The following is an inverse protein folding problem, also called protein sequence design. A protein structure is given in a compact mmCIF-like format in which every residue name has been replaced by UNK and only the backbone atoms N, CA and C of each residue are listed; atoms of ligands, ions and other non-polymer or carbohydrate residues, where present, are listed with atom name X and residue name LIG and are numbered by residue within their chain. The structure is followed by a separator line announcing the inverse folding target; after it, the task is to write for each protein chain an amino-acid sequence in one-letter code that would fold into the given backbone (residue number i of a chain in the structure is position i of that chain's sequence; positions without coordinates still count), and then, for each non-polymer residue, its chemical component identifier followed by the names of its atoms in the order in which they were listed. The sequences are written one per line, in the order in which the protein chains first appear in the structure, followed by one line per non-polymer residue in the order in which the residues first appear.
data_IF_889910584621
#
_entry.id   IF_889910584621
#
_cell.length_a   1.000
_cell.length_b   1.000
_cell.length_c   1.000
_cell.angle_alpha   90.00
_cell.angle_beta   90.00
_cell.angle_gamma   90.00
#
_symmetry.space_group_name_H-M   'P 1'
#
loop_
_entity.id
_entity.type
_entity.pdbx_description
1 polymer ?
#
# COMPACT_ATOMS: atom_id res chain seq x y z
N UNK A 1 3.25 -19.23 16.97
CA UNK A 1 2.55 -19.04 15.30
C UNK A 1 3.90 -19.41 14.34
N UNK A 2 4.66 -18.19 13.65
CA UNK A 2 5.42 -18.44 12.92
C UNK A 2 6.76 -18.78 13.13
N UNK A 3 7.76 -19.45 12.99
CA UNK A 3 8.55 -20.02 12.76
C UNK A 3 9.52 -19.75 12.02
N UNK A 4 9.74 -19.67 10.36
CA UNK A 4 10.14 -19.21 9.03
C UNK A 4 10.15 -18.10 8.65
N UNK A 5 11.25 -17.00 9.07
CA UNK A 5 10.75 -15.95 9.05
C UNK A 5 11.75 -15.28 7.80
N UNK A 6 11.12 -14.45 7.32
CA UNK A 6 11.77 -13.92 5.80
C UNK A 6 12.46 -12.41 6.70
N UNK A 7 13.19 -11.84 5.79
CA UNK A 7 13.89 -10.34 5.87
C UNK A 7 13.66 -9.74 4.71
N UNK A 8 12.79 -8.73 4.79
CA UNK A 8 13.06 -7.98 3.95
C UNK A 8 13.23 -5.93 4.04
N UNK A 9 14.22 -5.84 3.66
CA UNK A 9 14.60 -4.52 3.51
C UNK A 9 15.12 -3.35 2.32
N UNK A 10 14.69 -2.58 2.58
CA UNK A 10 15.25 -1.23 1.49
C UNK A 10 16.35 -0.95 1.11
N UNK A 11 16.74 -1.37 0.36
CA UNK A 11 18.13 -0.87 -0.30
C UNK A 11 17.69 0.71 -0.65
N UNK A 12 18.46 1.60 -0.22
CA UNK A 12 18.44 3.16 -0.06
C UNK A 12 19.74 3.22 -1.10
N UNK A 13 18.96 4.21 -2.11
CA UNK A 13 19.83 3.97 -3.32
C UNK A 13 21.14 5.00 -3.28
N UNK A 14 21.48 5.85 -2.40
CA UNK A 14 22.48 6.93 -1.98
C UNK A 14 23.06 6.81 -0.33
N UNK A 15 22.61 6.61 0.33
CA UNK A 15 22.81 6.60 1.80
C UNK A 15 23.50 5.02 2.14
N UNK A 16 23.26 3.88 1.51
CA UNK A 16 22.87 2.12 1.98
C UNK A 16 22.13 1.94 2.72
N UNK A 17 22.52 0.43 3.59
CA UNK A 17 21.60 0.14 4.80
C UNK A 17 22.21 0.43 5.60
N UNK A 18 21.48 0.74 6.97
CA UNK A 18 21.78 1.32 8.14
C UNK A 18 22.12 -0.24 8.44
N UNK A 19 23.48 -1.25 8.15
CA UNK A 19 23.63 -2.49 8.55
C UNK A 19 23.46 -2.68 9.77
N UNK A 20 24.36 -1.81 10.71
CA UNK A 20 24.32 -2.11 12.55
C UNK A 20 23.15 -2.11 13.01
N UNK A 21 21.86 -0.95 12.63
CA UNK A 21 20.90 -1.10 13.25
C UNK A 21 20.13 -1.95 12.96
N UNK A 22 20.35 -2.79 12.02
CA UNK A 22 19.73 -4.04 11.66
C UNK A 22 20.26 -5.32 12.19
N UNK A 23 21.82 -5.59 12.28
CA UNK A 23 22.26 -6.45 12.94
C UNK A 23 22.03 -6.39 14.41
N UNK A 24 21.66 -5.54 14.93
CA UNK A 24 21.01 -5.47 16.75
C UNK A 24 19.42 -5.80 16.71
N UNK A 25 18.88 -5.63 15.52
CA UNK A 25 17.18 -5.94 15.59
C UNK A 25 17.39 -7.48 14.68
N UNK A 26 18.17 -8.06 14.06
CA UNK A 26 18.30 -9.11 13.78
C UNK A 26 19.33 -10.42 15.20
N UNK A 27 20.19 -9.86 15.38
CA UNK A 27 20.66 -10.47 16.89
C UNK A 27 19.65 -10.66 18.05
N UNK A 28 18.60 -9.50 17.81
CA UNK A 28 17.45 -9.91 18.75
C UNK A 28 16.58 -10.77 18.82
N UNK A 29 16.02 -11.06 17.31
CA UNK A 29 14.72 -11.79 16.51
C UNK A 29 15.96 -13.44 16.55
N UNK A 30 17.11 -13.20 16.38
CA UNK A 30 17.96 -14.71 17.06
C UNK A 30 17.70 -15.31 18.19
N UNK A 31 17.44 -14.30 19.30
CA UNK A 31 17.11 -14.80 20.73
C UNK A 31 16.05 -15.96 20.63
N UNK A 32 14.95 -15.73 19.72
CA UNK A 32 13.26 -16.57 19.50
C UNK A 32 13.30 -17.74 18.03
N UNK A 33 13.99 -17.38 17.34
CA UNK A 33 14.12 -18.09 16.11
C UNK A 33 15.53 -17.92 15.54
N UNK A 34 16.08 -19.56 15.21
CA UNK A 34 16.92 -19.85 14.40
C UNK A 34 16.77 -19.97 12.61
N UNK A 35 15.44 -20.01 12.34
CA UNK A 35 14.98 -19.94 10.99
C UNK A 35 14.64 -18.62 10.49
N UNK A 36 15.66 -17.83 10.33
CA UNK A 36 15.62 -16.73 9.49
C UNK A 36 16.65 -17.08 8.12
N UNK A 37 15.70 -16.13 7.02
CA UNK A 37 15.60 -16.50 5.32
C UNK A 37 15.83 -15.17 5.23
N UNK A 38 16.85 -14.80 3.82
CA UNK A 38 16.75 -13.67 3.18
C UNK A 38 16.85 -14.00 1.61
N UNK A 39 16.58 -13.11 0.97
CA UNK A 39 17.00 -13.58 -0.40
C UNK A 39 18.06 -13.02 -1.34
N UNK A 40 19.10 -13.92 -1.92
CA UNK A 40 19.85 -13.66 -2.43
C UNK A 40 20.08 -12.61 -3.37
N UNK A 41 19.09 -11.56 -3.54
CA UNK A 41 19.26 -10.48 -4.45
C UNK A 41 19.12 -9.18 -3.58
N UNK A 42 19.60 -9.33 -1.78
CA UNK A 42 19.15 -8.27 -1.13
C UNK A 42 20.73 -7.86 -0.91
N UNK A 43 20.91 -6.59 -1.05
CA UNK A 43 22.26 -6.27 -0.29
C UNK A 43 23.12 -6.61 0.93
N UNK A 44 21.83 -6.76 1.97
CA UNK A 44 22.08 -7.05 3.21
C UNK A 44 22.68 -8.18 3.33
N UNK A 45 23.44 -8.74 4.44
CA UNK A 45 24.13 -9.79 4.58
C UNK A 45 24.43 -9.84 5.92
N UNK A 46 24.21 -10.75 6.38
CA UNK A 46 24.36 -11.39 8.24
C UNK A 46 24.28 -12.73 8.28
N UNK A 47 25.48 -13.35 8.84
CA UNK A 47 26.22 -14.75 9.30
C UNK A 47 24.73 -15.38 9.73
N UNK A 48 23.48 -14.75 10.67
CA UNK A 48 22.74 -15.53 11.07
C UNK A 48 21.15 -15.72 10.22
N UNK A 49 21.62 -15.00 8.67
CA UNK A 49 20.62 -15.43 7.76
C UNK A 49 20.60 -16.30 6.76
N UNK A 50 19.51 -17.29 6.33
CA UNK A 50 20.52 -18.31 5.47
C UNK A 50 19.67 -17.46 4.08
N UNK A 51 20.57 -17.53 3.65
CA UNK A 51 20.26 -17.07 2.40
C UNK A 51 19.49 -18.05 0.90
N UNK A 52 18.33 -17.49 0.44
CA UNK A 52 17.28 -18.65 -0.36
C UNK A 52 17.50 -17.90 -1.86
N UNK A 53 16.80 -18.10 -2.33
CA UNK A 53 16.19 -18.12 -3.73
C UNK A 53 14.81 -17.64 -4.04
N UNK A 54 14.52 -16.75 -4.65
CA UNK A 54 13.10 -16.02 -4.58
C UNK A 54 12.23 -17.26 -4.05
N UNK A 55 11.95 -18.12 -4.98
CA UNK A 55 10.67 -19.10 -4.86
C UNK A 55 10.73 -20.00 -3.86
N UNK A 56 12.57 -20.49 -3.10
CA UNK A 56 12.84 -21.20 -2.17
C UNK A 56 12.34 -20.29 -1.39
N UNK A 57 12.71 -18.98 -0.84
CA UNK A 57 12.37 -18.06 0.46
C UNK A 57 10.34 -18.16 0.42
N UNK A 58 10.22 -17.98 -0.74
CA UNK A 58 8.50 -17.88 -0.49
C UNK A 58 7.90 -18.87 -0.58
N UNK A 59 8.50 -20.06 -0.22
CA UNK A 59 7.80 -21.49 0.14
C UNK A 59 8.38 -21.70 1.29
N UNK A 60 9.49 -21.78 1.64
CA UNK A 60 9.54 -21.76 3.37
C UNK A 60 9.28 -20.77 4.34
N UNK A 61 9.50 -19.59 4.13
CA UNK A 61 8.85 -18.42 5.33
C UNK A 61 7.34 -18.53 5.11
N UNK A 62 6.80 -18.13 6.23
CA UNK A 62 5.52 -18.42 7.26
C UNK A 62 5.58 -16.87 7.80
N UNK A 63 6.34 -15.76 7.80
CA UNK A 63 6.03 -14.26 7.84
C UNK A 63 7.53 -13.76 7.66
N UNK A 64 6.91 -12.55 7.07
CA UNK A 64 8.30 -11.32 6.38
C UNK A 64 7.95 -10.43 7.14
N UNK A 65 9.20 -9.99 7.96
CA UNK A 65 9.82 -8.91 8.33
C UNK A 65 10.12 -8.04 7.90
N UNK A 66 9.19 -6.89 7.30
CA UNK A 66 9.77 -5.72 6.38
C UNK A 66 10.92 -4.52 7.48
N UNK A 67 11.84 -4.05 6.91
CA UNK A 67 12.63 -3.21 8.03
C UNK A 67 12.98 -1.91 6.66
N UNK A 68 11.74 -0.53 7.15
CA UNK A 68 11.99 0.13 6.18
C UNK A 68 10.88 1.25 6.83
N UNK A 69 9.53 1.14 5.87
CA UNK A 69 8.74 2.20 5.98
C UNK A 69 7.63 1.76 5.24
N UNK A 70 6.56 2.47 5.16
CA UNK A 70 5.38 2.27 4.13
C UNK A 70 5.54 1.80 2.78
N UNK A 71 6.28 2.67 2.25
CA UNK A 71 6.56 2.58 0.62
C UNK A 71 7.90 1.07 0.52
N UNK A 72 8.56 0.94 1.32
CA UNK A 72 9.19 -0.57 1.60
C UNK A 72 8.12 -1.62 1.31
N UNK A 73 7.19 -1.64 2.68
CA UNK A 73 6.34 -2.42 2.47
C UNK A 73 5.31 -2.68 1.40
N UNK A 74 5.11 -1.94 1.03
CA UNK A 74 4.52 -1.36 -0.73
C UNK A 74 5.07 -2.68 -1.65
N UNK A 75 6.20 -2.64 -1.64
CA UNK A 75 7.48 -3.66 -2.36
C UNK A 75 7.38 -4.44 -2.06
N UNK A 76 7.06 -5.02 -1.09
CA UNK A 76 7.23 -6.36 -0.25
C UNK A 76 5.90 -6.97 -0.62
N UNK A 77 4.56 -6.06 -0.16
CA UNK A 77 3.21 -6.82 -0.32
C UNK A 77 3.48 -6.84 -2.06
N UNK A 78 3.26 -6.14 -2.97
CA UNK A 78 3.38 -6.70 -4.32
C UNK A 78 3.74 -7.98 -4.64
N UNK A 79 5.34 -8.09 -3.97
CA UNK A 79 6.44 -9.20 -4.51
C UNK A 79 5.94 -10.32 -3.95
N UNK A 80 4.81 -10.10 -2.76
CA UNK A 80 4.66 -12.01 -2.11
C UNK A 80 3.31 -11.94 -1.86
N UNK A 81 2.65 -11.38 -2.39
CA UNK A 81 0.98 -11.29 -2.50
C UNK A 81 0.42 -12.67 -3.50
N UNK A 82 0.94 -13.08 -3.82
CA UNK A 82 0.58 -14.37 -4.56
C UNK A 82 1.00 -15.49 -4.08
N UNK A 83 1.58 -15.45 -3.12
CA UNK A 83 1.80 -16.43 -2.03
C UNK A 83 1.01 -16.33 -0.53
N UNK A 84 0.17 -15.39 -0.44
CA UNK A 84 -0.34 -15.02 1.08
C UNK A 84 0.37 -15.34 2.38
N UNK A 85 1.86 -14.71 2.28
CA UNK A 85 2.84 -14.51 3.28
C UNK A 85 2.25 -13.42 4.54
N UNK A 86 2.21 -13.51 5.01
CA UNK A 86 1.80 -12.32 6.20
C UNK A 86 3.14 -11.18 6.10
N UNK A 87 2.75 -10.36 6.60
CA UNK A 87 4.03 -9.26 6.32
C UNK A 87 3.62 -8.00 8.00
N UNK A 88 5.16 -8.22 8.31
CA UNK A 88 4.91 -7.79 9.68
C UNK A 88 6.18 -6.38 9.07
N UNK A 89 5.59 -4.90 9.49
CA UNK A 89 6.00 -3.49 9.09
C UNK A 89 6.67 -2.95 10.65
N UNK A 90 8.07 -2.93 9.91
CA UNK A 90 8.99 -2.47 11.01
C UNK A 90 9.44 -0.93 10.61
N UNK A 91 9.50 0.03 11.36
CA UNK A 91 9.95 1.34 10.88
C UNK A 91 10.98 1.78 11.22
N UNK A 92 11.78 2.15 10.07
CA UNK A 92 13.23 2.52 10.64
C UNK A 92 13.67 4.17 10.08
N UNK A 93 12.52 4.80 10.45
CA UNK A 93 12.39 6.15 10.68
C UNK A 93 11.13 6.95 10.76
N UNK A 94 10.38 7.47 10.19
CA UNK A 94 9.20 7.96 10.71
C UNK A 94 7.85 7.45 9.93
N UNK A 95 7.04 6.77 11.16
CA UNK A 95 6.10 5.44 11.00
C UNK A 95 5.98 4.51 9.76
N UNK A 96 4.56 4.95 9.24
CA UNK A 96 3.95 6.02 8.92
C UNK A 96 2.71 5.78 8.98
N UNK A 97 1.68 4.67 8.24
CA UNK A 97 0.39 3.70 8.57
C UNK A 97 0.15 2.53 7.98
N UNK A 98 1.61 1.60 7.54
CA UNK A 98 1.69 0.52 7.28
C UNK A 98 3.00 -0.84 8.39
N UNK A 99 4.12 0.65 8.42
CA UNK A 99 5.25 -0.05 9.64
C UNK A 99 4.62 0.84 10.85
N UNK A 100 3.89 -0.03 11.60
CA UNK A 100 3.19 0.16 13.24
C UNK A 100 4.40 -0.07 14.46
N UNK A 101 5.13 -1.23 13.73
CA UNK A 101 6.34 -1.62 15.22
C UNK A 101 7.46 -0.36 15.01
N UNK A 102 7.64 0.21 15.89
CA UNK A 102 8.67 1.20 16.32
C UNK A 102 9.98 0.49 16.46
N UNK A 103 11.49 1.10 16.50
CA UNK A 103 12.74 -0.20 16.65
C UNK A 103 12.90 -0.48 17.66
N UNK A 104 13.13 0.73 18.73
CA UNK A 104 12.76 0.71 19.82
C UNK A 104 12.29 -0.25 20.58
N UNK A 105 11.17 -0.95 20.19
CA UNK A 105 9.67 -1.47 20.99
C UNK A 105 10.27 -2.92 20.66
N UNK A 106 10.86 -3.25 19.13
CA UNK A 106 10.90 -4.45 18.59
C UNK A 106 11.27 -6.14 19.47
N UNK A 107 11.98 -5.90 19.82
CA UNK A 107 12.30 -6.88 21.08
C UNK A 107 11.28 -7.75 21.93
N UNK A 108 10.40 -6.38 22.82
CA UNK A 108 8.95 -6.72 23.55
C UNK A 108 8.00 -7.37 22.28
N UNK A 109 8.10 -6.64 21.35
CA UNK A 109 6.80 -6.77 20.44
C UNK A 109 7.27 -8.22 19.37
N UNK A 110 8.36 -8.43 19.29
CA UNK A 110 8.94 -9.78 17.95
C UNK A 110 8.30 -10.93 19.01
N UNK A 111 8.56 -11.26 19.96
CA UNK A 111 8.46 -12.43 21.01
C UNK A 111 6.84 -12.73 20.99
N UNK A 112 5.86 -11.59 21.43
CA UNK A 112 4.44 -11.59 21.21
C UNK A 112 4.38 -11.97 19.57
N UNK A 113 4.50 -11.48 18.77
CA UNK A 113 3.93 -11.81 17.35
C UNK A 113 4.55 -13.39 16.87
N UNK A 114 5.93 -13.68 17.42
CA UNK A 114 6.51 -15.47 16.95
C UNK A 114 5.61 -16.34 18.02
N UNK A 115 5.06 -16.04 19.10
CA UNK A 115 4.24 -16.96 19.59
C UNK A 115 2.73 -16.92 19.13
N UNK A 116 2.23 -15.63 18.62
CA UNK A 116 1.04 -15.63 17.79
C UNK A 116 -0.08 -14.46 18.75
N UNK A 117 0.49 -13.92 19.73
CA UNK A 117 0.03 -12.63 20.46
C UNK A 117 0.06 -11.48 19.37
N UNK A 118 -1.15 -11.39 18.25
CA UNK A 118 -0.85 -10.50 17.45
C UNK A 118 -2.44 -10.68 16.83
N UNK A 119 -2.45 -9.73 16.11
CA UNK A 119 -3.61 -9.14 14.98
C UNK A 119 -3.14 -9.67 13.67
N UNK A 120 -3.84 -10.58 12.92
CA UNK A 120 -3.83 -10.52 11.86
C UNK A 120 -5.04 -9.92 10.68
N UNK A 121 -4.38 -8.73 10.35
CA UNK A 121 -5.39 -8.31 9.77
C UNK A 121 -5.43 -8.10 7.95
N UNK A 122 -6.88 -8.52 6.93
CA UNK A 122 -7.23 -8.67 5.50
C UNK A 122 -7.19 -7.30 4.65
N UNK A 123 -6.04 -7.15 4.17
CA UNK A 123 -6.68 -5.63 3.55
C UNK A 123 -6.38 -6.01 2.01
N UNK A 124 -7.94 -5.62 1.26
CA UNK A 124 -8.77 -5.46 0.22
C UNK A 124 -7.47 -4.62 -0.71
N UNK A 125 -7.28 -5.10 -2.01
CA UNK A 125 -6.50 -4.29 -3.11
C UNK A 125 -7.42 -3.99 -4.06
N UNK A 126 -7.35 -2.83 -4.66
CA UNK A 126 -7.98 -2.14 -5.65
C UNK A 126 -7.17 -2.62 -7.15
N UNK A 127 -8.34 -2.93 -8.13
CA UNK A 127 -8.22 -3.44 -9.09
C UNK A 127 -8.51 -2.89 -10.77
N UNK A 128 -7.94 -2.48 -11.48
CA UNK A 128 -8.07 -1.51 -12.79
C UNK A 128 -8.22 -2.81 -13.83
N UNK A 129 -8.89 -3.38 -14.27
CA UNK A 129 -8.99 -4.43 -15.82
C UNK A 129 -9.25 -3.41 -17.00
N UNK A 130 -8.87 -3.29 -17.76
CA UNK A 130 -8.75 -2.46 -19.49
C UNK A 130 -8.18 -3.23 -20.41
N UNK A 131 -8.98 -3.20 -21.66
CA UNK A 131 -7.62 -3.86 -22.50
C UNK A 131 -7.21 -5.05 -22.89
N UNK A 132 -7.85 -6.14 -22.14
CA UNK A 132 -7.10 -7.67 -21.67
C UNK A 132 -5.97 -7.47 -20.57
N UNK A 133 -6.13 -6.32 -19.73
CA UNK A 133 -4.81 -5.95 -18.97
C UNK A 133 -5.48 -5.69 -17.84
N UNK A 134 -4.83 -6.19 -16.36
CA UNK A 134 -5.13 -5.48 -15.32
C UNK A 134 -4.09 -4.69 -14.32
N UNK A 135 -4.20 -3.98 -13.67
CA UNK A 135 -3.14 -3.70 -12.39
C UNK A 135 -3.99 -3.45 -11.22
N UNK A 136 -3.14 -3.41 -10.54
CA UNK A 136 -3.57 -3.20 -8.88
C UNK A 136 -2.88 -2.61 -7.95
N UNK A 137 -3.37 -1.95 -6.73
CA UNK A 137 -2.26 -1.79 -5.70
C UNK A 137 -3.50 -1.35 -4.68
N UNK A 138 -2.54 -1.14 -3.16
CA UNK A 138 -3.17 -1.67 -2.42
C UNK A 138 -3.83 -0.35 -1.75
N UNK A 139 -3.31 0.83 -2.29
CA UNK A 139 -3.72 2.09 -1.89
C UNK A 139 -4.49 2.59 -3.01
N UNK A 140 -3.97 2.69 -4.44
CA UNK A 140 -4.95 3.27 -5.56
C UNK A 140 -4.78 3.05 -6.68
N UNK A 141 -5.92 3.13 -7.63
CA UNK A 141 -5.84 3.18 -9.21
C UNK A 141 -5.78 4.99 -9.34
N UNK A 142 -4.81 5.48 -9.99
CA UNK A 142 -4.42 6.47 -10.71
C UNK A 142 -5.02 6.65 -12.22
N UNK A 143 -5.75 7.18 -12.65
CA UNK A 143 -6.27 7.16 -14.15
C UNK A 143 -5.69 9.16 -14.54
N UNK A 144 -4.89 9.03 -15.53
CA UNK A 144 -4.93 10.60 -15.43
C UNK A 144 -4.22 10.79 -17.02
N UNK A 145 -4.62 12.14 -17.44
CA UNK A 145 -4.53 12.67 -18.56
C UNK A 145 -2.91 12.24 -19.67
N UNK A 146 -1.94 11.95 -18.68
CA UNK A 146 -0.63 11.66 -19.05
C UNK A 146 0.39 13.48 -19.59
N UNK A 147 -0.68 14.24 -19.45
CA UNK A 147 0.00 15.83 -20.07
C UNK A 147 -0.49 16.25 -19.15
N UNK A 148 1.27 17.40 -18.77
CA UNK A 148 0.60 18.52 -17.66
C UNK A 148 -0.22 19.44 -18.23
N UNK A 149 -0.80 20.09 -16.95
CA UNK A 149 -2.15 20.63 -16.87
C UNK A 149 -2.89 21.29 -17.84
N UNK A 150 -3.08 19.43 -18.50
CA UNK A 150 -4.26 19.42 -19.46
C UNK A 150 -5.60 18.25 -18.80
N UNK A 151 -6.53 18.75 -19.42
CA UNK A 151 -7.42 17.81 -18.87
C UNK A 151 -7.99 16.68 -19.68
N UNK A 152 -8.39 15.58 -19.21
CA UNK A 152 -9.08 14.25 -19.59
C UNK A 152 -10.91 14.12 -19.43
N UNK A 153 -11.06 13.62 -20.64
CA UNK A 153 -12.84 13.77 -20.34
C UNK A 153 -13.10 12.07 -20.43
N UNK A 154 -14.06 12.03 -18.86
CA UNK A 154 -14.28 10.69 -19.09
C UNK A 154 -15.74 10.52 -18.84
N UNK A 155 -16.25 9.46 -18.63
CA UNK A 155 -17.97 9.44 -17.73
C UNK A 155 -17.57 7.72 -16.77
N UNK A 156 -18.15 8.16 -15.61
CA UNK A 156 -17.63 7.45 -14.30
C UNK A 156 -19.39 7.13 -13.96
N UNK A 157 -19.50 5.65 -14.16
CA UNK A 157 -20.86 4.92 -13.61
C UNK A 157 -20.75 3.82 -12.34
N UNK A 158 -21.74 3.49 -11.90
CA UNK A 158 -21.69 2.72 -11.09
C UNK A 158 -23.29 1.78 -10.96
N UNK A 159 -22.87 0.34 -11.07
CA UNK A 159 -23.47 -0.31 -11.23
C UNK A 159 -24.41 -0.21 -12.43
N UNK A 160 -23.70 0.19 -13.65
CA UNK A 160 -23.95 0.24 -15.02
C UNK A 160 -25.22 2.20 -15.16
N UNK A 161 -25.19 2.78 -13.80
CA UNK A 161 -26.00 4.19 -13.64
C UNK A 161 -24.75 4.58 -13.71
N UNK A 162 -24.90 6.26 -14.70
CA UNK A 162 -24.29 7.09 -14.76
C UNK A 162 -23.61 8.49 -13.61
N UNK A 163 -23.00 8.15 -13.31
CA UNK A 163 -23.19 9.25 -11.75
C UNK A 163 -22.57 10.60 -12.52
N UNK A 164 -21.98 10.83 -13.17
CA UNK A 164 -21.39 12.10 -13.56
C UNK A 164 -20.30 11.44 -14.97
N UNK A 165 -20.14 12.40 -16.41
CA UNK A 165 -18.95 12.77 -16.80
C UNK A 165 -18.83 14.22 -16.77
N UNK A 166 -17.47 14.45 -16.79
CA UNK A 166 -16.57 15.32 -16.30
C UNK A 166 -15.41 15.45 -17.41
N UNK A 167 -14.68 16.83 -17.05
CA UNK A 167 -13.21 17.09 -17.12
C UNK A 167 -12.31 17.12 -15.86
N UNK A 168 -11.14 16.80 -15.69
CA UNK A 168 -10.09 16.73 -14.80
C UNK A 168 -8.87 16.24 -15.13
N UNK A 169 -7.56 15.98 -14.56
CA UNK A 169 -6.58 15.67 -15.17
C UNK A 169 -6.22 14.62 -14.75
N UNK A 170 -7.53 14.09 -13.46
CA UNK A 170 -7.29 12.25 -13.58
C UNK A 170 -8.40 12.01 -12.14
N UNK A 171 -8.42 10.85 -12.00
CA UNK A 171 -9.35 10.17 -11.48
C UNK A 171 -8.48 9.11 -10.29
N UNK A 172 -8.49 9.02 -8.80
CA UNK A 172 -7.98 8.52 -8.01
C UNK A 172 -9.50 7.74 -7.72
N UNK A 173 -8.63 6.20 -7.55
CA UNK A 173 -9.83 5.04 -6.86
C UNK A 173 -8.79 4.88 -5.62
N UNK A 174 -9.51 4.64 -4.68
CA UNK A 174 -8.19 4.86 -3.45
C UNK A 174 -9.02 3.57 -2.12
N UNK A 175 -8.50 2.83 -2.00
CA UNK A 175 -9.04 1.36 -0.83
C UNK A 175 -9.09 2.98 0.73
N UNK A 176 -9.42 2.07 1.37
CA UNK A 176 -9.00 2.53 3.14
C UNK A 176 -7.36 2.99 3.49
N UNK A 177 -6.48 1.74 2.77
CA UNK A 177 -5.26 1.83 3.18
C UNK A 177 -5.00 3.37 2.46
N UNK A 178 -5.50 3.37 0.93
CA UNK A 178 -4.74 4.48 0.50
C UNK A 178 -5.49 6.09 0.66
N UNK A 179 -6.53 5.86 1.76
CA UNK A 179 -7.26 7.10 2.03
C UNK A 179 -5.79 8.00 2.88
N UNK A 180 -4.99 7.83 3.68
CA UNK A 180 -3.64 8.26 3.87
C UNK A 180 -2.95 8.04 2.69
N UNK A 181 -2.88 7.97 1.56
CA UNK A 181 -1.48 8.47 0.71
C UNK A 181 -2.01 9.11 -0.46
N UNK A 182 -2.06 8.79 -1.36
CA UNK A 182 -2.18 10.08 -2.71
C UNK A 182 -3.67 10.84 -2.20
N UNK A 183 -4.77 9.99 -2.36
CA UNK A 183 -5.66 10.28 -2.43
C UNK A 183 -6.00 11.67 -0.62
N UNK A 184 -5.20 11.22 0.06
CA UNK A 184 -5.34 12.57 1.17
C UNK A 184 -4.67 13.59 0.93
N UNK A 185 -3.67 13.44 -0.12
CA UNK A 185 -3.26 14.97 -1.01
C UNK A 185 -3.75 15.61 -1.57
N UNK A 186 -4.68 14.69 -2.41
CA UNK A 186 -5.97 15.28 -3.30
C UNK A 186 -7.39 15.97 -2.44
N UNK A 187 -7.05 15.94 -1.57
CA UNK A 187 -8.16 16.74 -0.39
C UNK A 187 -9.60 15.63 0.03
N UNK A 188 -8.87 14.04 -0.02
CA UNK A 188 -9.96 12.82 0.28
C UNK A 188 -10.21 12.84 1.84
N UNK A 189 -11.51 12.22 2.35
CA UNK A 189 -11.57 11.53 3.45
C UNK A 189 -10.20 10.71 3.87
N UNK A 190 -10.11 10.49 5.42
CA UNK A 190 -9.15 9.31 5.72
C UNK A 190 -10.33 8.26 6.38
N UNK A 191 -9.87 7.24 5.89
CA UNK A 191 -10.63 6.28 5.77
C UNK A 191 -10.36 5.22 6.70
N UNK A 192 -11.18 4.57 8.08
CA UNK A 192 -10.38 3.33 9.06
C UNK A 192 -10.22 2.26 8.23
N UNK A 193 -8.87 1.72 8.05
CA UNK A 193 -8.79 0.69 7.30
C UNK A 193 -9.89 -0.56 7.55
N UNK A 194 -10.35 -1.11 8.03
CA UNK A 194 -11.54 -1.90 8.53
C UNK A 194 -13.02 -1.76 7.58
N UNK A 195 -13.24 -0.83 7.21
CA UNK A 195 -14.20 -0.39 6.85
C UNK A 195 -14.02 -1.04 4.91
N UNK A 196 -14.85 -1.78 4.50
CA UNK A 196 -14.52 -1.86 3.03
C UNK A 196 -15.57 -0.78 2.29
N UNK A 197 -14.68 -0.36 1.62
CA UNK A 197 -14.93 0.95 0.93
C UNK A 197 -14.35 1.47 -0.36
N UNK A 198 -14.58 2.18 -1.82
CA UNK A 198 -13.67 2.68 -2.55
C UNK A 198 -14.18 4.11 -2.02
N UNK A 199 -13.18 5.22 -2.20
CA UNK A 199 -13.16 6.43 -2.20
C UNK A 199 -12.89 6.88 -3.76
N UNK A 200 -13.62 7.83 -4.31
CA UNK A 200 -13.68 7.96 -5.81
C UNK A 200 -13.44 9.73 -5.49
N UNK A 201 -12.01 10.26 -5.82
CA UNK A 201 -11.56 11.58 -6.21
C UNK A 201 -11.02 11.58 -7.41
N UNK A 202 -11.83 13.03 -7.90
CA UNK A 202 -11.43 13.66 -9.12
C UNK A 202 -10.26 14.64 -9.23
N UNK A 203 -8.77 14.90 -9.87
CA UNK A 203 -8.21 15.14 -9.77
C UNK A 203 -7.83 16.53 -10.18
N UNK A 204 -8.35 17.81 -9.50
CA UNK A 204 -7.83 19.14 -10.38
C UNK A 204 -9.67 19.31 -11.41
N UNK A 205 -10.34 18.98 -10.89
CA UNK A 205 -11.85 19.10 -11.96
C UNK A 205 -12.69 20.42 -12.08
N UNK A 206 -12.92 20.30 -13.53
CA UNK A 206 -13.43 21.59 -13.90
C UNK A 206 -14.78 22.20 -13.41
N UNK A 207 -15.52 20.87 -12.80
CA UNK A 207 -16.74 21.10 -12.50
C UNK A 207 -16.70 21.40 -10.76
N UNK A 208 -17.05 22.80 -10.48
CA UNK A 208 -17.03 23.64 -9.17
C UNK A 208 -17.83 22.63 -7.76
N UNK A 209 -18.81 22.43 -8.90
CA UNK A 209 -19.40 20.98 -7.62
C UNK A 209 -19.34 19.89 -7.38
N UNK A 210 -17.81 19.19 -8.29
CA UNK A 210 -17.31 18.01 -7.86
C UNK A 210 -16.69 17.88 -6.47
N UNK A 211 -17.06 16.51 -5.91
CA UNK A 211 -16.67 16.42 -4.63
C UNK A 211 -16.07 14.47 -4.79
N UNK A 212 -14.82 14.56 -3.72
CA UNK A 212 -14.74 13.22 -3.18
C UNK A 212 -16.22 12.89 -3.01
N UNK A 213 -16.21 11.06 -3.29
CA UNK A 213 -17.24 10.56 -2.40
C UNK A 213 -17.23 8.53 -2.30
N UNK A 214 -17.79 8.18 -1.50
CA UNK A 214 -17.23 6.92 -0.76
C UNK A 214 -18.75 6.04 -1.00
N UNK A 215 -18.22 5.00 -1.47
CA UNK A 215 -19.01 3.79 -1.76
C UNK A 215 -18.74 2.24 -1.37
N UNK A 216 -19.45 1.39 -1.01
CA UNK A 216 -19.63 -0.30 -0.75
C UNK A 216 -18.28 -0.67 -1.93
N UNK A 217 -17.15 -1.51 -1.56
CA UNK A 217 -16.25 -1.97 -2.43
C UNK A 217 -16.95 -2.71 -3.44
N UNK A 218 -18.06 -3.63 -3.07
CA UNK A 218 -18.81 -4.37 -3.53
C UNK A 218 -19.98 -3.96 -5.48
N UNK A 219 -19.59 -2.65 -4.98
CA UNK A 219 -20.33 -2.09 -6.06
C UNK A 219 -19.28 -1.82 -7.58
N UNK A 220 -20.16 -1.72 -8.42
CA UNK A 220 -19.20 -2.26 -9.82
C UNK A 220 -19.12 -0.95 -10.45
N UNK A 221 -17.86 -0.60 -10.06
CA UNK A 221 -17.37 0.77 -10.87
C UNK A 221 -16.91 1.12 -12.27
N UNK A 222 -16.98 1.59 -13.25
CA UNK A 222 -17.02 1.61 -14.89
C UNK A 222 -16.48 3.03 -15.42
N UNK A 223 -15.28 3.16 -15.93
CA UNK A 223 -14.68 4.29 -16.26
C UNK A 223 -14.59 4.69 -18.06
N UNK A 224 -15.47 4.93 -18.41
CA UNK A 224 -15.17 5.34 -20.04
C UNK A 224 -14.02 6.17 -19.93
N UNK A 225 -13.27 6.31 -20.65
CA UNK A 225 -12.26 7.20 -21.49
C UNK A 225 -13.33 7.67 -22.75
N UNK A 226 -13.10 8.84 -22.81
CA UNK A 226 -14.03 9.77 -23.76
C UNK A 226 -12.66 10.26 -24.76
N UNK A 227 -11.94 11.44 -24.59
CA UNK A 227 -10.86 11.77 -25.08
C UNK A 227 -9.89 12.56 -24.23
N UNK A 228 -8.77 12.88 -24.61
CA UNK A 228 -7.80 13.43 -23.36
C UNK A 228 -6.85 14.30 -24.57
N UNK A 229 -5.58 14.82 -23.44
CA UNK A 229 -4.63 15.09 -24.30
C UNK A 229 -3.28 14.57 -25.44
N UNK A 230 -2.84 13.85 -24.79
CA UNK A 230 -1.88 12.75 -24.97
C UNK A 230 -2.70 11.59 -25.64
N UNK A 231 -1.98 10.81 -27.16
CA UNK A 231 -2.79 9.65 -27.56
C UNK A 231 -3.83 8.27 -26.92
N UNK A 232 -3.35 8.50 -25.69
CA UNK A 232 -3.44 7.43 -24.87
C UNK A 232 -3.64 7.73 -23.69
N UNK A 233 -4.64 7.85 -22.41
CA UNK A 233 -4.31 8.30 -20.97
C UNK A 233 -3.81 7.32 -20.37
N UNK A 234 -3.67 7.57 -19.26
CA UNK A 234 -2.15 6.82 -18.28
C UNK A 234 -3.17 5.92 -17.40
N UNK A 235 -3.18 4.87 -16.71
CA UNK A 235 -3.24 4.47 -15.53
C UNK A 235 -1.89 3.67 -14.30
N UNK A 236 -1.73 4.34 -13.33
CA UNK A 236 -1.00 4.30 -12.20
C UNK A 236 -1.32 3.45 -10.96
N UNK A 237 -0.97 2.26 -10.85
CA UNK A 237 -1.28 2.29 -9.51
C UNK A 237 -0.11 1.60 -8.57
N UNK A 238 -0.54 2.48 -6.88
CA UNK A 238 0.66 2.28 -5.87
C UNK A 238 1.90 3.60 -6.63
N UNK A 239 1.64 4.12 -7.14
CA UNK A 239 3.14 5.14 -7.67
C UNK A 239 4.05 4.35 -8.66
N UNK A 240 3.45 3.47 -9.41
CA UNK A 240 4.11 2.60 -9.81
C UNK A 240 4.78 3.02 -11.43
N UNK A 241 5.23 2.06 -12.72
CA UNK A 241 5.23 2.48 -13.95
C UNK A 241 3.54 2.69 -14.62
N UNK A 242 3.58 3.69 -15.38
CA UNK A 242 2.36 4.54 -16.27
C UNK A 242 1.94 3.49 -17.10
N UNK A 243 0.64 2.89 -17.12
CA UNK A 243 0.36 1.42 -18.12
C UNK A 243 -0.54 2.92 -19.32
N UNK A 244 -0.30 2.50 -20.30
CA UNK A 244 -1.35 2.99 -21.56
C UNK A 244 -2.51 2.59 -21.59
N UNK A 245 -3.65 3.73 -21.50
CA UNK A 245 -5.13 3.39 -21.27
C UNK A 245 -5.91 3.96 -22.37
N UNK A 246 -6.05 3.42 -24.07
CA UNK A 246 -7.01 3.67 -24.27
C UNK A 246 -8.02 4.39 -24.63
N UNK A 247 -8.65 5.44 -25.27
CA UNK A 247 -10.20 6.02 -25.41
C UNK A 247 -10.86 5.20 -25.86
N UNK A 248 -12.10 5.55 -25.73
CA UNK A 248 -13.33 4.51 -26.41
C UNK A 248 -12.78 3.16 -25.44
N UNK A 249 -12.75 2.98 -24.74
CA UNK A 249 -12.20 1.31 -23.85
C UNK A 249 -12.51 2.08 -22.27
N UNK A 250 -13.70 0.90 -21.83
CA UNK A 250 -14.17 1.16 -20.61
C UNK A 250 -12.69 -0.01 -19.26
N UNK A 251 -12.71 1.06 -18.60
CA UNK A 251 -12.05 0.44 -17.21
C UNK A 251 -12.39 0.25 -16.38
N UNK A 252 -12.86 -1.10 -15.82
CA UNK A 252 -13.78 -1.78 -14.78
C UNK A 252 -12.97 -2.16 -13.37
N UNK A 253 -13.08 -1.72 -12.37
CA UNK A 253 -12.37 -1.18 -10.79
C UNK A 253 -13.28 -2.27 -10.04
N UNK A 254 -12.29 -3.41 -9.48
CA UNK A 254 -12.30 -4.27 -8.97
C UNK A 254 -11.77 -4.67 -6.84
N UNK A 255 -12.19 -5.56 -6.25
CA UNK A 255 -11.50 -6.31 -5.44
C UNK A 255 -10.05 -7.02 -6.40
N UNK A 256 -9.32 -7.03 -5.78
CA UNK A 256 -8.65 -8.59 -6.45
C UNK A 256 -8.62 -9.37 -5.29
N UNK A 257 -9.00 -10.85 -5.89
CA UNK A 257 -9.14 -11.88 -5.30
C UNK A 257 -8.08 -12.56 -4.12
N UNK A 258 -7.05 -12.41 -4.44
CA UNK A 258 -5.87 -12.10 -3.12
C UNK A 258 -6.06 -10.96 -2.39
N UNK A 259 -5.36 -10.77 -1.31
CA UNK A 259 -5.58 -9.85 -0.22
C UNK A 259 -4.05 -9.58 0.47
N UNK A 260 -4.08 -8.55 0.70
CA UNK A 260 -2.66 -8.41 1.74
C UNK A 260 -2.78 -8.82 3.25
N UNK A 261 -1.79 -9.50 3.73
CA UNK A 261 -2.55 -10.21 4.88
C UNK A 261 -1.13 -9.30 6.01
N UNK A 262 -1.39 -8.06 6.76
CA UNK A 262 -0.63 -7.51 7.60
C UNK A 262 -0.73 -7.98 9.24
N UNK A 263 0.72 -8.22 10.00
CA UNK A 263 0.80 -8.58 11.08
C UNK A 263 0.39 -7.02 12.34
N UNK A 264 -0.22 -7.11 12.87
CA UNK A 264 -0.03 -6.32 13.81
C UNK A 264 -0.07 -6.05 15.12
N UNK A 265 0.79 -5.57 16.59
CA UNK A 265 0.58 -6.10 17.51
C UNK A 265 -0.57 -6.03 18.36
N UNK A 266 -1.39 -6.56 19.17
CA UNK A 266 -2.25 -6.44 20.10
C UNK A 266 -2.76 -5.06 20.34
N UNK A 267 -2.01 -4.16 20.50
CA UNK A 267 -2.39 -2.57 20.89
C UNK A 267 -1.99 -2.04 19.96
N UNK A 268 -2.09 -2.28 18.86
CA UNK A 268 -1.93 -1.24 17.43
C UNK A 268 -3.29 -0.32 17.01
N UNK A 269 -2.96 0.66 17.50
CA UNK A 269 -4.13 2.27 17.30
C UNK A 269 -3.53 3.26 15.80
N UNK A 270 -4.56 2.46 14.83
CA UNK A 270 -4.65 3.65 13.95
C UNK A 270 -4.84 5.52 13.53
N UNK A 271 -5.22 5.52 15.40
CA UNK A 271 -5.19 7.24 15.30
C UNK A 271 -4.06 7.02 16.43
N UNK A 272 -3.12 6.12 16.43
CA UNK A 272 -1.71 7.22 17.02
C UNK A 272 -0.89 7.28 15.38
N UNK A 273 -1.13 6.25 14.63
CA UNK A 273 -0.58 6.94 13.07
C UNK A 273 -1.04 8.38 12.76
N UNK A 274 -2.57 8.36 13.13
CA UNK A 274 -2.98 9.85 12.71
C UNK A 274 -2.43 10.92 13.05
N UNK A 275 -2.09 10.93 15.00
CA UNK A 275 -1.29 11.98 15.56
C UNK A 275 -0.07 12.01 15.69
N UNK A 276 0.31 11.06 15.06
CA UNK A 276 2.14 11.27 14.86
C UNK A 276 1.99 12.49 13.50
N UNK A 277 1.58 11.45 12.48
CA UNK A 277 1.52 11.96 10.91
C UNK A 277 1.18 13.21 10.88
N UNK A 278 -0.15 13.07 11.17
CA UNK A 278 -0.78 14.57 11.05
C UNK A 278 -1.17 15.90 11.84
N UNK A 279 -0.54 15.60 13.10
CA UNK A 279 -0.06 16.80 13.85
C UNK A 279 -1.27 16.33 14.90
N UNK A 280 -2.20 15.66 14.74
CA UNK A 280 -3.23 15.61 15.42
C UNK A 280 -2.98 15.76 16.93
N UNK A 281 -2.28 15.31 17.63
CA UNK A 281 -1.29 15.41 19.03
C UNK A 281 -0.85 17.08 19.67
N UNK A 282 -0.60 17.73 18.44
CA UNK A 282 -0.31 19.00 19.11
C UNK A 282 -0.93 19.93 19.67
N UNK A 283 -0.24 20.41 20.72
CA UNK A 283 -0.78 21.22 22.19
C UNK A 283 -1.32 22.47 21.59
N UNK A 284 -2.96 22.46 21.55
CA UNK A 284 -4.14 23.58 21.50
C UNK A 284 -3.80 24.33 22.77
N UNK A 285 -3.24 24.36 23.56
CA UNK A 285 -3.03 25.28 24.66
C UNK A 285 -2.36 26.61 24.89
N UNK A 286 -1.45 26.39 23.46
CA UNK A 286 0.02 27.51 23.82
C UNK A 286 -0.54 28.36 22.64
N UNK A 287 -1.35 29.43 23.05
CA UNK A 287 -1.17 30.61 22.01
C UNK A 287 0.00 31.82 22.30
#
# INVERSE_FOLDING_TARGET
MFKNIGIYVKEKTDEGIDSHGLDVLISSLNKHTSNIFIEETSKYKNNSLTILKHNEFASTVDLIIVFGGDGTLLRSARKYLEYDIPILGINMGTVGFLTDVKTQDFESIIQDVLNGNCQVEERNLVSATFANKTVYGLNEIVIHSGGYTQLMRYRLSVNNKIVYEQRSDGLIIATPTGSTAYALSAGGPIIHPALDVWTILPMLPQSISSRPFVISSDENVTINLISGPMKEAKICADGQEDENAPYDKDIVISKMDNKLRLVHPLNNDFFEACREKLGWSLDISKK
#
